data_IF_889681035626
#
_entry.id   IF_889681035626
#
_cell.length_a   1.000
_cell.length_b   1.000
_cell.length_c   1.000
_cell.angle_alpha   90.00
_cell.angle_beta   90.00
_cell.angle_gamma   90.00
#
_symmetry.space_group_name_H-M   'P 1'
#
loop_
_entity.id
_entity.type
_entity.pdbx_description
1 polymer ?
#
# COMPACT_ATOMS: atom_id res chain seq x y z
N UNK A 1 33.51 22.15 -18.16
CA UNK A 1 31.79 21.95 -17.46
C UNK A 1 32.39 21.18 -16.21
N UNK A 2 31.49 21.76 -14.83
CA UNK A 2 32.21 20.75 -13.11
C UNK A 2 31.95 19.23 -13.91
N UNK A 3 32.61 18.21 -13.59
CA UNK A 3 31.98 16.57 -13.71
C UNK A 3 30.60 16.60 -12.69
N UNK A 4 30.24 17.10 -11.87
CA UNK A 4 29.42 17.01 -10.98
C UNK A 4 28.00 17.21 -12.00
N UNK A 5 28.29 18.69 -12.33
CA UNK A 5 27.05 19.09 -13.22
C UNK A 5 27.11 18.40 -14.22
N UNK A 6 27.54 17.50 -15.11
CA UNK A 6 27.54 16.63 -16.07
C UNK A 6 27.09 15.46 -15.98
N UNK A 7 27.39 14.94 -14.57
CA UNK A 7 26.68 13.65 -14.67
C UNK A 7 25.04 14.20 -13.71
N UNK A 8 24.70 14.99 -13.25
CA UNK A 8 23.09 15.38 -12.83
C UNK A 8 22.84 15.90 -13.98
N UNK A 9 22.95 16.04 -15.36
CA UNK A 9 22.12 16.08 -16.47
C UNK A 9 22.33 14.94 -17.18
N UNK A 10 23.41 14.17 -17.02
CA UNK A 10 23.35 12.83 -18.37
C UNK A 10 22.51 11.91 -17.60
N UNK A 11 22.29 11.58 -16.31
CA UNK A 11 21.64 10.29 -15.48
C UNK A 11 20.23 10.44 -15.95
N UNK A 12 19.52 11.89 -15.39
CA UNK A 12 18.01 11.72 -15.89
C UNK A 12 17.93 11.91 -17.67
N UNK A 13 19.23 12.51 -18.45
CA UNK A 13 18.60 12.57 -20.11
C UNK A 13 19.00 10.95 -20.57
N UNK A 14 19.71 10.02 -19.97
CA UNK A 14 20.18 8.66 -20.47
C UNK A 14 18.86 7.95 -20.04
N UNK A 15 18.05 8.25 -19.52
CA UNK A 15 16.70 7.36 -18.40
C UNK A 15 16.15 7.55 -19.64
N UNK A 16 15.75 9.14 -19.90
CA UNK A 16 14.44 9.48 -20.82
C UNK A 16 14.64 9.03 -22.19
N UNK A 17 15.95 8.74 -22.55
CA UNK A 17 16.37 8.43 -23.90
C UNK A 17 15.71 7.06 -24.24
N UNK A 18 16.24 6.05 -23.23
CA UNK A 18 16.23 4.67 -22.82
C UNK A 18 14.93 4.33 -22.91
N UNK A 19 14.00 5.34 -22.31
CA UNK A 19 12.40 5.54 -21.96
C UNK A 19 11.64 5.39 -23.37
N UNK A 20 12.31 6.79 -24.43
CA UNK A 20 11.96 7.19 -25.75
C UNK A 20 12.11 6.01 -26.46
N UNK A 21 13.37 5.36 -26.53
CA UNK A 21 13.57 3.95 -27.46
C UNK A 21 12.63 3.08 -26.88
N UNK A 22 12.32 2.34 -25.30
CA UNK A 22 11.11 1.61 -25.29
C UNK A 22 10.24 1.83 -25.93
N UNK A 23 9.19 2.78 -25.81
CA UNK A 23 8.20 3.62 -26.39
C UNK A 23 8.30 3.60 -27.96
N UNK A 24 8.88 3.85 -28.52
CA UNK A 24 9.55 4.18 -29.94
C UNK A 24 9.22 2.55 -30.76
N UNK A 25 10.12 1.99 -30.75
CA UNK A 25 10.57 0.69 -30.78
C UNK A 25 9.56 -0.71 -30.48
N UNK A 26 8.95 -0.52 -29.22
CA UNK A 26 7.95 -1.63 -28.53
C UNK A 26 7.09 -1.70 -29.61
N UNK A 27 6.72 -2.87 -29.77
CA UNK A 27 5.33 -3.30 -30.46
C UNK A 27 4.17 -3.24 -29.53
N UNK A 28 3.01 -1.89 -29.44
CA UNK A 28 2.43 -1.67 -29.58
C UNK A 28 0.67 -2.43 -29.24
N UNK A 29 0.38 -3.08 -28.54
CA UNK A 29 -0.80 -4.21 -28.57
C UNK A 29 -1.57 -4.17 -27.53
N UNK A 30 -2.26 -2.47 -27.15
CA UNK A 30 -3.15 -3.03 -26.05
C UNK A 30 -4.49 -3.84 -26.15
N UNK A 31 -4.76 -4.71 -24.85
CA UNK A 31 -5.86 -5.52 -25.21
C UNK A 31 -7.00 -5.23 -23.71
N UNK A 32 -8.38 -5.14 -23.94
CA UNK A 32 -8.73 -4.89 -22.52
C UNK A 32 -8.25 -5.65 -21.34
N UNK A 33 -8.38 -6.92 -21.59
CA UNK A 33 -7.64 -7.76 -20.18
C UNK A 33 -6.29 -7.68 -20.24
N UNK A 34 -5.22 -6.61 -21.03
CA UNK A 34 -3.94 -6.45 -20.69
C UNK A 34 -3.75 -5.43 -20.14
N UNK A 35 -4.74 -4.31 -20.19
CA UNK A 35 -4.94 -3.19 -19.16
C UNK A 35 -5.45 -2.77 -18.41
N UNK A 36 -6.36 -3.85 -18.15
CA UNK A 36 -6.89 -4.20 -16.55
C UNK A 36 -6.09 -4.50 -15.48
N UNK A 37 -6.28 -4.48 -13.91
CA UNK A 37 -5.50 -4.94 -13.05
C UNK A 37 -5.43 -6.69 -13.03
N UNK A 38 -4.67 -7.33 -12.77
CA UNK A 38 -4.64 -8.84 -12.80
C UNK A 38 -5.23 -8.99 -11.21
N UNK A 39 -6.25 -9.51 -10.78
CA UNK A 39 -7.12 -10.04 -9.58
C UNK A 39 -7.83 -11.19 -9.38
N UNK A 40 -6.65 -12.01 -10.39
CA UNK A 40 -6.81 -13.52 -10.11
C UNK A 40 -7.47 -14.09 -11.00
N UNK A 41 -7.89 -13.43 -11.95
CA UNK A 41 -9.17 -13.55 -13.24
C UNK A 41 -11.20 -13.19 -12.52
N UNK A 42 -10.84 -12.36 -11.46
CA UNK A 42 -12.10 -11.35 -10.88
C UNK A 42 -11.97 -10.12 -11.29
N UNK A 43 -13.36 -9.78 -12.10
CA UNK A 43 -13.44 -8.14 -12.20
C UNK A 43 -13.35 -7.25 -11.01
N UNK A 44 -11.99 -6.78 -10.58
CA UNK A 44 -12.56 -5.76 -9.85
C UNK A 44 -13.55 -5.24 -9.25
N UNK A 45 -13.97 -5.31 -8.17
CA UNK A 45 -15.60 -4.62 -7.64
C UNK A 45 -15.35 -3.08 -7.27
N UNK A 46 -16.52 -2.83 -8.39
CA UNK A 46 -15.92 -1.17 -8.58
C UNK A 46 -16.52 -0.45 -7.38
N UNK A 47 -15.36 0.53 -7.62
CA UNK A 47 -15.77 1.43 -5.79
C UNK A 47 -14.86 1.16 -4.65
N UNK A 48 -14.33 -0.13 -4.69
CA UNK A 48 -13.72 -0.47 -3.35
C UNK A 48 -11.91 -0.68 -4.02
N UNK A 49 -11.32 0.31 -4.09
CA UNK A 49 -9.77 0.15 -4.56
C UNK A 49 -9.29 0.47 -3.55
N UNK A 50 -9.43 0.48 -2.06
CA UNK A 50 -9.01 0.77 -0.73
C UNK A 50 -9.42 -0.22 0.26
N UNK A 51 -8.76 -1.10 0.47
CA UNK A 51 -8.71 -1.78 1.43
C UNK A 51 -8.44 -1.21 2.69
N UNK A 52 -9.02 -1.55 3.95
CA UNK A 52 -8.36 -1.36 5.46
C UNK A 52 -6.94 -2.10 5.59
N UNK A 53 -6.09 -1.14 5.30
CA UNK A 53 -5.01 -1.01 5.94
C UNK A 53 -4.59 -1.44 7.12
N UNK A 54 -3.66 -2.27 7.84
CA UNK A 54 -3.64 -2.42 9.50
C UNK A 54 -2.91 -0.63 10.03
N UNK A 55 -3.08 -0.21 10.86
CA UNK A 55 -2.79 0.84 11.41
C UNK A 55 -1.29 1.07 11.56
N UNK A 56 -0.26 -0.28 12.07
CA UNK A 56 0.69 -0.37 12.54
C UNK A 56 1.95 0.35 11.28
N UNK A 57 0.98 0.43 10.46
CA UNK A 57 1.75 0.95 9.22
C UNK A 57 2.10 2.33 9.08
N UNK A 58 1.07 2.89 9.50
CA UNK A 58 1.13 4.66 9.58
C UNK A 58 1.67 4.87 10.96
N UNK A 59 1.91 4.27 12.26
CA UNK A 59 2.92 4.30 13.41
C UNK A 59 4.29 4.48 12.78
N UNK A 60 5.21 3.21 12.00
CA UNK A 60 6.50 3.46 11.47
C UNK A 60 6.48 4.62 10.57
N UNK A 61 5.56 4.90 10.09
CA UNK A 61 5.69 6.10 8.82
C UNK A 61 5.61 8.21 9.98
N UNK A 62 4.99 7.73 10.85
CA UNK A 62 5.22 8.93 11.99
C UNK A 62 6.49 8.66 13.03
N UNK A 63 7.05 6.97 13.11
CA UNK A 63 8.18 7.50 14.17
C UNK A 63 9.64 7.55 13.51
N UNK A 64 9.39 7.66 11.75
CA UNK A 64 10.31 7.74 11.12
C UNK A 64 10.55 9.28 10.97
N UNK A 65 9.23 9.79 10.78
CA UNK A 65 9.17 11.40 10.70
C UNK A 65 9.91 12.39 11.71
N UNK A 66 9.44 11.87 13.09
CA UNK A 66 10.11 12.50 14.25
C UNK A 66 11.29 11.98 14.54
N UNK A 67 11.85 10.43 13.95
CA UNK A 67 13.35 10.51 13.72
C UNK A 67 14.41 11.09 12.64
N UNK A 68 13.90 11.19 11.90
CA UNK A 68 14.59 12.37 10.55
C UNK A 68 14.23 13.56 11.11
N UNK A 69 13.31 13.92 12.13
CA UNK A 69 13.65 15.40 12.31
C UNK A 69 14.73 15.27 13.90
N UNK A 70 14.60 14.56 14.59
CA UNK A 70 16.02 14.87 15.09
C UNK A 70 17.11 14.65 14.81
N UNK A 71 17.70 13.52 13.64
CA UNK A 71 19.04 13.73 13.10
C UNK A 71 19.13 15.77 12.27
N UNK A 72 17.56 15.88 11.70
CA UNK A 72 17.78 17.12 11.08
C UNK A 72 18.12 18.32 12.64
N UNK A 73 17.77 18.35 13.35
CA UNK A 73 18.37 18.72 14.92
C UNK A 73 20.12 18.66 15.27
N UNK A 74 20.28 17.33 15.25
CA UNK A 74 21.31 17.04 15.34
C UNK A 74 22.85 17.66 14.50
N UNK A 75 22.46 17.96 13.06
CA UNK A 75 23.48 18.24 12.23
C UNK A 75 24.17 19.42 12.39
N UNK A 76 23.22 20.50 13.24
CA UNK A 76 23.87 21.81 12.83
C UNK A 76 25.64 21.94 14.05
N UNK A 77 24.93 21.35 15.02
CA UNK A 77 25.77 20.89 16.41
C UNK A 77 26.83 19.81 16.01
N UNK A 78 26.22 19.18 15.37
CA UNK A 78 27.52 18.41 14.60
C UNK A 78 28.46 19.05 13.91
N UNK A 79 28.07 19.64 13.25
CA UNK A 79 28.95 20.54 12.05
C UNK A 79 29.88 21.65 13.11
N UNK A 80 29.04 22.12 13.72
CA UNK A 80 30.02 23.52 14.73
C UNK A 80 30.54 22.72 16.26
N UNK A 81 30.74 21.64 16.38
CA UNK A 81 31.29 20.66 17.58
C UNK A 81 32.68 21.71 18.33
N UNK A 82 33.17 22.23 17.50
CA UNK A 82 34.23 22.82 17.71
C UNK A 82 34.10 23.98 18.87
N UNK A 83 32.71 24.97 17.92
CA UNK A 83 32.25 26.66 18.13
C UNK A 83 31.43 26.50 19.16
N UNK A 84 30.49 25.16 19.93
CA UNK A 84 30.04 24.89 20.43
C UNK A 84 30.13 24.93 21.90
N UNK A 85 29.63 25.77 22.74
CA UNK A 85 30.12 25.65 24.28
C UNK A 85 29.46 24.46 24.99
N UNK A 86 29.81 23.90 26.64
CA UNK A 86 29.49 22.98 27.11
C UNK A 86 27.97 22.86 27.21
N UNK A 87 27.15 24.09 27.43
CA UNK A 87 26.18 24.29 27.71
C UNK A 87 25.22 24.13 25.93
N UNK A 88 25.69 24.25 25.33
CA UNK A 88 24.98 23.96 23.80
C UNK A 88 24.99 22.21 23.84
N UNK A 89 26.19 21.77 23.75
CA UNK A 89 26.50 20.59 23.80
C UNK A 89 25.40 19.53 25.29
N UNK A 90 25.23 20.15 26.03
CA UNK A 90 24.01 19.65 27.38
C UNK A 90 22.48 20.32 26.64
N UNK A 91 22.66 20.91 26.19
CA UNK A 91 21.41 21.06 25.41
C UNK A 91 20.84 19.96 24.54
N UNK A 92 21.84 19.48 23.53
CA UNK A 92 22.04 18.79 22.58
C UNK A 92 21.78 17.08 23.18
N UNK A 93 22.52 17.02 24.15
CA UNK A 93 22.33 15.65 25.04
C UNK A 93 21.05 15.63 25.44
N UNK A 94 20.33 16.21 26.35
CA UNK A 94 19.19 16.62 26.64
C UNK A 94 18.05 15.99 25.93
N UNK A 95 17.95 16.78 24.71
CA UNK A 95 17.25 16.58 23.54
C UNK A 95 17.05 15.64 23.23
N UNK A 96 18.58 14.68 23.27
CA UNK A 96 18.45 13.37 22.75
C UNK A 96 17.73 12.14 23.18
N UNK A 97 17.94 12.55 24.74
CA UNK A 97 17.55 11.12 25.67
C UNK A 97 15.99 11.65 25.39
N UNK A 98 15.44 12.82 25.59
CA UNK A 98 13.84 13.18 25.55
C UNK A 98 13.54 12.34 24.61
N UNK A 99 14.14 12.36 23.05
CA UNK A 99 13.20 11.80 21.83
C UNK A 99 13.48 10.44 22.17
N UNK A 100 14.42 9.94 22.33
CA UNK A 100 15.02 8.67 22.82
C UNK A 100 13.94 7.81 23.52
N UNK A 101 13.30 8.73 24.96
CA UNK A 101 12.81 7.61 25.89
C UNK A 101 11.21 7.85 25.15
N UNK A 102 10.85 9.11 24.31
CA UNK A 102 9.77 8.69 23.88
C UNK A 102 9.74 7.78 22.39
N UNK A 103 10.52 7.54 22.13
CA UNK A 103 11.10 6.21 20.60
C UNK A 103 10.91 4.59 21.87
N UNK A 104 11.76 4.69 22.54
CA UNK A 104 11.54 3.88 23.48
C UNK A 104 9.97 3.44 23.96
N UNK A 105 9.50 4.19 24.24
CA UNK A 105 7.93 3.84 25.00
C UNK A 105 7.41 3.09 23.81
N UNK A 106 7.46 4.09 22.19
CA UNK A 106 6.55 3.57 21.22
C UNK A 106 6.47 2.15 21.00
N UNK A 107 7.61 1.62 21.97
CA UNK A 107 8.07 0.48 20.72
C UNK A 107 7.97 -0.95 22.17
N UNK A 108 7.83 -0.08 23.09
CA UNK A 108 6.63 -0.92 25.12
C UNK A 108 5.45 -1.08 24.18
N UNK A 109 4.91 0.08 23.71
CA UNK A 109 3.71 -0.14 23.18
C UNK A 109 3.58 -1.40 22.63
N UNK A 110 3.81 -1.84 21.77
CA UNK A 110 3.93 -3.06 21.20
C UNK A 110 3.24 -2.57 19.63
N UNK A 111 3.07 -1.41 19.43
CA UNK A 111 2.60 -1.06 18.20
C UNK A 111 3.23 -1.27 16.75
N UNK A 112 4.50 -2.25 16.77
CA UNK A 112 5.25 -2.65 15.91
C UNK A 112 5.17 -4.64 15.72
N UNK A 113 4.55 -4.70 17.07
CA UNK A 113 4.46 -6.40 17.44
C UNK A 113 3.06 -6.72 16.42
N UNK A 114 3.21 -7.03 15.06
CA UNK A 114 2.25 -7.96 14.51
C UNK A 114 1.95 -9.19 15.33
N UNK A 115 0.70 -9.12 16.52
CA UNK A 115 0.39 -9.91 16.78
C UNK A 115 -0.86 -10.53 16.21
N UNK A 116 -1.15 -12.00 16.09
CA UNK A 116 -1.15 -13.07 15.22
C UNK A 116 -2.52 -12.43 14.75
N UNK A 117 -3.10 -12.72 13.22
CA UNK A 117 -3.84 -12.24 12.51
C UNK A 117 -5.17 -13.32 12.36
N UNK A 118 -5.42 -13.61 13.18
CA UNK A 118 -7.11 -14.70 13.20
C UNK A 118 -7.95 -13.90 13.85
N UNK A 119 -7.83 -12.86 13.43
CA UNK A 119 -9.03 -12.56 13.57
C UNK A 119 -10.01 -13.37 13.37
N UNK A 120 -11.02 -13.37 14.11
CA UNK A 120 -12.38 -14.90 14.59
C UNK A 120 -13.13 -13.68 13.33
N UNK A 121 -13.25 -14.78 12.37
CA UNK A 121 -14.12 -14.53 11.52
C UNK A 121 -15.16 -14.78 12.28
N UNK A 122 -16.61 -13.45 12.48
CA UNK A 122 -17.60 -12.95 12.93
C UNK A 122 -18.27 -14.67 12.75
N UNK A 123 -18.23 -15.35 13.93
CA UNK A 123 -19.18 -16.79 13.99
C UNK A 123 -20.01 -16.57 13.03
N UNK A 124 -20.19 -16.80 11.64
CA UNK A 124 -21.21 -17.43 10.61
C UNK A 124 -22.20 -18.16 11.33
N UNK A 125 -23.23 -17.64 11.90
CA UNK A 125 -24.32 -19.21 12.64
C UNK A 125 -24.74 -19.82 11.58
N UNK A 126 -24.26 -20.91 11.60
CA UNK A 126 -24.61 -22.06 10.94
C UNK A 126 -26.04 -22.29 11.18
N UNK A 127 -27.20 -21.77 11.29
CA UNK A 127 -28.29 -21.66 10.37
C UNK A 127 -28.67 -20.27 9.26
N UNK A 128 -28.33 -21.22 8.27
CA UNK A 128 -29.29 -20.68 7.32
C UNK A 128 -30.44 -21.56 7.50
N UNK A 129 -31.42 -20.78 7.72
CA UNK A 129 -33.25 -21.54 7.50
C UNK A 129 -32.82 -21.49 5.96
N UNK A 130 -33.17 -22.84 5.51
CA UNK A 130 -34.08 -22.92 4.22
C UNK A 130 -35.06 -22.47 4.16
N UNK A 131 -35.26 -20.99 3.76
CA UNK A 131 -36.56 -20.36 2.78
C UNK A 131 -37.25 -20.54 2.20
N UNK A 132 -38.35 -21.62 2.08
CA UNK A 132 -39.09 -22.13 0.90
C UNK A 132 -39.70 -20.81 0.28
N UNK A 133 -40.23 -20.83 -1.09
CA UNK A 133 -41.56 -20.90 -1.68
C UNK A 133 -42.20 -19.51 -2.01
N UNK A 134 -41.80 -18.87 -2.77
CA UNK A 134 -42.73 -17.98 -3.00
C UNK A 134 -43.62 -18.78 -4.46
N UNK A 135 -44.48 -18.99 -4.02
CA UNK A 135 -45.74 -19.45 -4.83
C UNK A 135 -46.64 -18.28 -5.50
N UNK A 136 -47.23 -18.44 -6.97
CA UNK A 136 -47.68 -17.33 -7.63
C UNK A 136 -47.85 -17.36 -8.96
N UNK A 137 -48.53 -18.53 -9.78
CA UNK A 137 -49.17 -18.47 -11.23
C UNK A 137 -48.99 -18.11 -12.12
N UNK A 138 -49.06 -19.03 -13.33
CA UNK A 138 -50.14 -19.13 -14.29
C UNK A 138 -49.91 -20.24 -15.10
N UNK A 139 -50.69 -20.65 -15.40
CA UNK A 139 -51.50 -21.79 -16.26
C UNK A 139 -50.19 -21.81 -17.43
N UNK A 140 -49.70 -22.67 -18.05
CA UNK A 140 -50.00 -23.16 -19.47
C UNK A 140 -49.56 -24.75 -19.23
N UNK A 141 -50.49 -25.44 -18.92
CA UNK A 141 -50.80 -26.79 -20.11
C UNK A 141 -50.27 -26.34 -21.82
N UNK A 142 -49.07 -26.68 -21.82
CA UNK A 142 -48.92 -27.08 -23.09
C UNK A 142 -47.53 -27.35 -24.05
N UNK A 143 -48.26 -28.69 -24.63
CA UNK A 143 -46.89 -28.79 -25.64
C UNK A 143 -45.57 -29.48 -24.71
N UNK A 144 -46.02 -31.23 -24.81
CA UNK A 144 -45.08 -31.92 -24.38
C UNK A 144 -44.89 -32.54 -26.06
N UNK A 145 -44.13 -32.45 -27.09
CA UNK A 145 -43.73 -32.66 -28.78
C UNK A 145 -42.22 -32.12 -29.29
N UNK A 146 -41.65 -31.27 -28.27
CA UNK A 146 -40.57 -30.58 -29.15
C UNK A 146 -39.01 -31.68 -28.49
N UNK A 147 -39.27 -32.67 -28.42
CA UNK A 147 -37.94 -33.21 -27.94
C UNK A 147 -36.98 -34.34 -29.54
N UNK A 148 -37.29 -33.63 -30.26
CA UNK A 148 -37.00 -34.07 -31.89
C UNK A 148 -36.47 -32.93 -32.99
N UNK A 149 -35.37 -32.35 -32.26
CA UNK A 149 -34.51 -30.89 -33.18
C UNK A 149 -33.33 -31.07 -32.71
N UNK A 150 -32.67 -32.02 -32.79
CA UNK A 150 -31.14 -32.06 -32.00
C UNK A 150 -30.12 -32.44 -32.46
N UNK A 151 -30.96 -33.08 -33.61
CA UNK A 151 -30.02 -34.32 -34.78
C UNK A 151 -30.05 -33.71 -36.13
N UNK A 152 -28.88 -33.24 -36.25
CA UNK A 152 -28.07 -32.62 -37.63
C UNK A 152 -26.89 -31.84 -37.30
#
# INVERSE_FOLDING_TARGET
MNNLFFLFIFVPLLAFILLALNVLLAPHKPDESKVSAYECGFSPVYGQTRSTFQIHFYIIAMLFLIFDLEILLLFPIAVTLYQVSIFGFSIAIIFFIVLTIGFVLEIGSGAITLTNFDQPTIKMNKHIPHSHRGEGDTNSQKNKNDTLLWDR
#
